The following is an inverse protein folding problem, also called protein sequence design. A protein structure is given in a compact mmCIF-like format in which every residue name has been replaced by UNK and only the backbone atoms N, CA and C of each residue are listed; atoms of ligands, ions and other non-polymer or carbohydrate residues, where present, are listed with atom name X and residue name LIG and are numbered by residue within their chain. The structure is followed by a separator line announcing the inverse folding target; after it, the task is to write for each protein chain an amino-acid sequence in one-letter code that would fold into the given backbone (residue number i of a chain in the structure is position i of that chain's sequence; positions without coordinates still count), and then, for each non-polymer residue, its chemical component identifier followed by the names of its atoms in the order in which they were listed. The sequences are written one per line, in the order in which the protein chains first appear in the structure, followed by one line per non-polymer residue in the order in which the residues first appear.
data_IF_696119768435
#
_entry.id   IF_696119768435
#
_cell.length_a   1.000
_cell.length_b   1.000
_cell.length_c   1.000
_cell.angle_alpha   90.00
_cell.angle_beta   90.00
_cell.angle_gamma   90.00
#
_symmetry.space_group_name_H-M   'P 1'
#
loop_
_entity.id
_entity.type
_entity.pdbx_description
1 polymer ?
#
# COMPACT_ATOMS: atom_id res chain seq x y z
N UNK A 1 -9.13 7.64 -7.46
CA UNK A 1 -7.76 7.93 -7.53
C UNK A 1 -7.14 6.00 -7.74
N UNK A 2 -7.76 5.34 -7.48
CA UNK A 2 -7.54 3.95 -7.32
C UNK A 2 -8.70 3.00 -8.26
N UNK A 3 -9.48 3.36 -8.66
CA UNK A 3 -10.65 2.81 -9.08
C UNK A 3 -10.34 1.74 -9.98
N UNK A 4 -9.11 2.12 -10.99
CA UNK A 4 -9.24 0.61 -11.82
C UNK A 4 -8.35 -0.27 -10.83
N UNK A 5 -8.31 -0.66 -9.70
CA UNK A 5 -7.58 -1.64 -9.02
C UNK A 5 -8.86 -2.81 -8.82
N UNK A 6 -10.21 -2.48 -8.82
CA UNK A 6 -11.55 -2.85 -8.63
C UNK A 6 -11.45 -3.41 -7.14
N UNK A 7 -11.55 -4.66 -6.81
CA UNK A 7 -11.79 -5.02 -5.30
C UNK A 7 -10.67 -4.43 -4.13
N UNK A 8 -9.04 -4.44 -4.96
CA UNK A 8 -8.04 -3.96 -4.19
C UNK A 8 -7.94 -2.57 -4.16
N UNK A 9 -8.36 -1.94 -4.47
CA UNK A 9 -8.95 -0.17 -4.59
C UNK A 9 -8.93 0.51 -3.31
N UNK A 10 -10.09 -0.50 -2.27
CA UNK A 10 -10.17 0.22 -1.24
C UNK A 10 -8.77 0.81 -0.40
N UNK A 11 -8.16 -0.93 -0.24
CA UNK A 11 -7.01 -0.78 0.30
C UNK A 11 -5.92 -0.33 -0.13
N UNK A 12 -5.64 -0.15 -1.71
CA UNK A 12 -5.04 1.23 -2.27
C UNK A 12 -4.63 2.61 -1.80
N UNK A 13 -6.18 2.64 -1.16
CA UNK A 13 -6.65 4.38 -1.15
C UNK A 13 -6.13 4.45 0.92
N UNK A 14 -6.75 3.48 1.55
CA UNK A 14 -6.42 3.74 2.37
C UNK A 14 -5.11 4.01 2.52
N UNK A 15 -4.13 2.72 1.97
CA UNK A 15 -2.80 3.09 2.65
C UNK A 15 -2.07 4.65 1.67
N UNK A 16 -3.32 4.80 0.79
CA UNK A 16 -2.65 6.14 -0.15
C UNK A 16 -3.11 7.27 0.92
N UNK A 17 -3.83 7.31 1.69
CA UNK A 17 -4.32 8.29 2.49
C UNK A 17 -3.19 8.92 3.86
N UNK A 18 -2.62 7.44 4.21
CA UNK A 18 -1.70 7.65 5.25
C UNK A 18 -0.58 8.16 4.72
N UNK A 19 0.08 7.31 3.27
CA UNK A 19 1.43 8.08 3.22
C UNK A 19 1.57 8.67 1.77
N UNK A 20 0.25 9.15 1.51
CA UNK A 20 -0.02 9.89 0.43
C UNK A 20 0.23 8.91 -1.09
N UNK A 21 -0.51 9.69 -2.03
CA UNK A 21 -0.59 8.77 -3.39
C UNK A 21 0.64 8.41 -3.90
N UNK A 22 1.70 9.39 -4.14
CA UNK A 22 3.05 9.43 -5.23
C UNK A 22 4.32 8.51 -4.12
N UNK A 23 3.93 7.80 -3.07
CA UNK A 23 4.33 6.49 -2.48
C UNK A 23 3.89 5.60 -3.35
N UNK A 24 2.86 5.31 -3.61
CA UNK A 24 2.25 4.40 -4.10
C UNK A 24 2.98 3.99 -5.94
N UNK A 25 2.17 5.18 -6.51
CA UNK A 25 2.02 5.59 -8.14
C UNK A 25 3.57 6.23 -8.75
N UNK A 26 4.39 6.00 -7.13
CA UNK A 26 5.76 6.82 -8.36
C UNK A 26 5.28 8.42 -8.64
N UNK A 27 6.63 9.17 -8.54
CA UNK A 27 6.71 10.86 -9.30
C UNK A 27 7.92 11.03 -9.47
N UNK A 28 7.74 11.99 -10.94
CA UNK A 28 9.30 12.19 -11.37
C UNK A 28 10.48 10.87 -11.65
N UNK A 29 11.34 11.42 -10.61
CA UNK A 29 12.83 9.84 -10.32
C UNK A 29 12.01 8.85 -9.51
N UNK A 30 10.97 9.03 -9.14
CA UNK A 30 10.66 7.63 -8.13
C UNK A 30 9.73 6.85 -9.09
N UNK A 31 9.88 5.29 -8.82
CA UNK A 31 9.25 4.41 -9.20
C UNK A 31 8.33 4.17 -9.10
N UNK A 32 7.13 3.43 -9.54
CA UNK A 32 6.10 3.32 -8.97
C UNK A 32 6.48 2.16 -7.90
N UNK A 33 5.75 1.88 -6.81
CA UNK A 33 5.76 1.25 -5.62
C UNK A 33 5.89 -0.87 -6.26
N UNK A 34 6.21 -1.48 -5.64
CA UNK A 34 6.01 -2.88 -6.17
C UNK A 34 4.54 -3.34 -5.28
N UNK A 35 4.25 -2.85 -4.88
CA UNK A 35 2.87 -3.10 -4.29
C UNK A 35 1.95 -2.77 -5.24
N UNK A 36 1.89 -1.46 -5.73
CA UNK A 36 0.83 -1.19 -6.76
C UNK A 36 1.01 -2.01 -8.03
N UNK A 37 2.37 -2.23 -8.34
CA UNK A 37 2.87 -3.43 -9.96
C UNK A 37 2.13 -4.58 -9.68
N UNK A 38 2.67 -5.46 -8.66
CA UNK A 38 1.71 -6.29 -8.04
C UNK A 38 0.09 -6.53 -7.84
N UNK A 39 -0.68 -5.22 -7.22
CA UNK A 39 -1.59 -4.97 -7.86
C UNK A 39 -2.30 -5.07 -9.28
N UNK A 40 -1.87 -4.17 -10.01
CA UNK A 40 -1.94 -3.98 -11.42
C UNK A 40 -1.76 -5.45 -12.44
N UNK A 41 -0.83 -6.51 -11.66
CA UNK A 41 -0.57 -7.64 -12.31
C UNK A 41 -1.88 -8.06 -12.30
N UNK A 42 -2.99 -8.34 -11.10
CA UNK A 42 -3.54 -9.06 -10.42
C UNK A 42 -3.00 -10.40 -9.58
N UNK A 43 -1.45 -10.33 -9.13
CA UNK A 43 -0.69 -10.53 -7.87
C UNK A 43 -1.24 -10.23 -7.03
N UNK A 44 -2.26 -10.44 -6.06
CA UNK A 44 -2.87 -10.33 -4.30
C UNK A 44 -1.73 -11.03 -3.26
N UNK A 45 -0.62 -11.85 -3.73
CA UNK A 45 0.63 -11.96 -2.72
C UNK A 45 1.07 -10.87 -2.45
N UNK A 46 0.44 -9.57 -1.67
CA UNK A 46 1.18 -8.35 -1.60
C UNK A 46 1.37 -8.21 0.05
N UNK A 47 1.34 -8.74 1.10
CA UNK A 47 1.20 -8.96 2.86
C UNK A 47 2.88 -8.16 2.87
N UNK A 48 4.14 -8.67 2.01
CA UNK A 48 5.59 -7.83 2.28
C UNK A 48 5.62 -6.86 2.38
N UNK A 49 5.35 -6.44 0.51
CA UNK A 49 5.22 -5.45 0.19
C UNK A 49 4.06 -4.33 0.54
N UNK A 50 2.71 -4.75 1.38
CA UNK A 50 2.02 -3.69 2.10
C UNK A 50 2.12 -3.44 3.33
N UNK A 51 2.85 -4.17 4.22
CA UNK A 51 3.29 -4.16 5.19
C UNK A 51 4.86 -3.11 5.67
N UNK A 52 5.55 -3.11 4.29
CA UNK A 52 6.75 -2.39 4.29
C UNK A 52 6.40 -0.85 4.58
N UNK A 53 4.99 -0.36 4.00
CA UNK A 53 5.01 1.18 4.50
C UNK A 53 4.88 1.31 5.94
N UNK A 54 5.57 1.04 6.70
CA UNK A 54 5.73 1.24 7.95
C UNK A 54 6.89 1.51 8.72
N UNK A 55 7.41 2.77 7.67
CA UNK A 55 8.72 3.69 7.96
C UNK A 55 8.02 5.09 7.99
N UNK A 56 8.74 5.87 8.82
CA UNK A 56 8.69 7.63 8.90
C UNK A 56 10.24 7.66 9.04
N UNK A 57 10.46 8.79 8.03
CA UNK A 57 12.61 9.44 7.82
C UNK A 57 13.15 7.91 7.85
N UNK A 58 12.96 6.97 7.12
CA UNK A 58 13.76 6.14 7.06
C UNK A 58 13.56 5.06 8.68
N UNK A 59 12.98 5.26 9.69
CA UNK A 59 12.66 4.17 10.66
C UNK A 59 11.65 3.75 10.83
N UNK A 60 11.91 2.62 11.03
CA UNK A 60 10.23 1.57 11.18
C UNK A 60 9.79 1.78 12.21
N UNK A 61 8.38 2.41 12.19
CA UNK A 61 7.37 3.19 13.23
C UNK A 61 6.03 2.06 14.16
N UNK A 62 6.43 0.98 15.20
CA UNK A 62 5.80 0.28 15.37
C UNK A 62 4.18 0.26 15.35
N UNK A 63 3.68 1.36 15.58
CA UNK A 63 2.79 2.01 15.74
C UNK A 63 1.71 1.81 14.08
N UNK A 64 2.78 2.15 13.26
CA UNK A 64 2.51 2.20 11.61
C UNK A 64 2.04 1.20 11.20
N UNK A 65 2.93 0.22 11.49
CA UNK A 65 3.46 -1.36 11.20
C UNK A 65 1.90 -1.92 11.87
N UNK A 66 1.59 -1.75 13.03
CA UNK A 66 0.30 -2.03 13.68
C UNK A 66 -1.06 -2.14 13.04
N UNK A 67 -0.92 -0.57 12.17
CA UNK A 67 -1.71 0.28 11.37
C UNK A 67 -1.63 -0.83 10.24
N UNK A 68 -1.06 -1.33 9.80
CA UNK A 68 -0.94 -1.77 8.22
C UNK A 68 -1.52 -3.17 8.31
N UNK A 69 -1.21 -3.85 9.65
CA UNK A 69 -1.62 -5.14 9.53
C UNK A 69 -3.06 -5.11 9.90
N UNK A 70 -3.57 -4.18 10.68
CA UNK A 70 -4.77 -4.32 10.49
C UNK A 70 -5.55 -3.91 9.42
N UNK A 71 -5.40 -3.10 8.82
CA UNK A 71 -5.56 -2.78 7.79
C UNK A 71 -5.77 -3.79 6.55
N UNK A 72 -4.57 -4.43 6.32
CA UNK A 72 -4.86 -5.75 5.40
C UNK A 72 -5.83 -6.80 5.99
N UNK A 73 -5.91 -7.11 7.46
CA UNK A 73 -6.75 -8.03 7.92
C UNK A 73 -8.06 -7.52 7.87
N UNK A 74 -8.20 -6.31 7.70
CA UNK A 74 -9.83 -5.81 7.53
C UNK A 74 -10.48 -5.71 6.28
N UNK A 75 -9.13 -5.30 4.95
CA UNK A 75 -9.40 -4.83 4.07
C UNK A 75 -9.29 -5.68 2.60
N UNK A 76 -8.24 -6.47 2.87
CA UNK A 76 -7.91 -7.29 2.38
C UNK A 76 -8.65 -8.49 2.02
N UNK A 77 -9.15 -8.93 3.17
CA UNK A 77 -10.06 -10.07 3.30
C UNK A 77 -11.27 -9.78 2.91
N UNK A 78 -11.99 -9.44 1.35
CA UNK A 78 -13.03 -9.79 0.83
C UNK A 78 -12.63 -9.80 -0.54
#
# INVERSE_FOLDING_TARGET
MFSYLGRDSLLAAVLSYNVGPYRLKGYGKRPKSRLLKKLESGDRNIYKEYVSFRCYKGKVVPSIERRRKVEFMLLFEE
#
